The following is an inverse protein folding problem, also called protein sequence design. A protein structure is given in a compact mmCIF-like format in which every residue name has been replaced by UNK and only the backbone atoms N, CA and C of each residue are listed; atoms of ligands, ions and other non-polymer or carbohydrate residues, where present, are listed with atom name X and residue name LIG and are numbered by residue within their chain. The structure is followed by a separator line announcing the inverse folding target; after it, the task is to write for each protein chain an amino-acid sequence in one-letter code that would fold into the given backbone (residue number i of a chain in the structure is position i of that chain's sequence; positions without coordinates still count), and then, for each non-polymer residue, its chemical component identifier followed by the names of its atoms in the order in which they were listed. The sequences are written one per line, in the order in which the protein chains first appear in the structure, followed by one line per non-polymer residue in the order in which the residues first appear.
data_IF_332592801846
#
_entry.id   IF_332592801846
#
_cell.length_a   1.000
_cell.length_b   1.000
_cell.length_c   1.000
_cell.angle_alpha   90.00
_cell.angle_beta   90.00
_cell.angle_gamma   90.00
#
_symmetry.space_group_name_H-M   'P 1'
#
loop_
_entity.id
_entity.type
_entity.pdbx_description
1 polymer ?
#
# COMPACT_ATOMS: atom_id res chain seq x y z
N UNK A 1 9.14 12.78 65.92
CA UNK A 1 8.02 11.88 64.73
C UNK A 1 8.20 12.74 63.34
N UNK A 2 9.16 12.76 62.55
CA UNK A 2 8.97 13.34 61.45
C UNK A 2 9.66 13.34 60.45
N UNK A 3 10.18 11.90 59.95
CA UNK A 3 10.66 10.94 58.89
C UNK A 3 9.80 10.67 58.01
N UNK A 4 8.84 10.08 57.71
CA UNK A 4 8.08 9.36 57.17
C UNK A 4 6.78 9.86 55.77
N UNK A 5 7.41 11.28 55.78
CA UNK A 5 6.67 12.53 54.68
C UNK A 5 7.56 12.23 53.36
N UNK A 6 9.08 11.69 53.81
CA UNK A 6 9.88 12.25 52.61
C UNK A 6 9.79 10.74 51.43
N UNK A 7 9.52 9.72 52.04
CA UNK A 7 9.68 8.26 51.09
C UNK A 7 8.13 8.28 50.10
N UNK A 8 6.72 8.89 50.72
CA UNK A 8 5.66 9.18 49.81
C UNK A 8 5.95 9.65 48.69
N UNK A 9 7.06 11.06 48.48
CA UNK A 9 7.21 11.86 47.45
C UNK A 9 7.95 11.24 46.35
N UNK A 10 9.12 10.59 46.94
CA UNK A 10 9.93 9.67 46.13
C UNK A 10 9.17 8.82 45.54
N UNK A 11 8.54 8.25 46.29
CA UNK A 11 7.73 7.12 45.62
C UNK A 11 6.59 7.51 44.15
N UNK A 12 6.37 8.63 44.64
CA UNK A 12 5.48 9.31 43.35
C UNK A 12 6.78 9.43 42.29
N UNK A 13 7.68 10.18 42.79
CA UNK A 13 8.57 10.75 41.65
C UNK A 13 9.05 9.37 40.64
N UNK A 14 9.24 8.47 41.93
CA UNK A 14 10.07 6.89 41.25
C UNK A 14 8.74 6.60 39.93
N UNK A 15 7.37 6.66 40.21
CA UNK A 15 6.54 5.82 39.60
C UNK A 15 6.34 6.41 38.14
N UNK A 16 5.92 8.43 38.25
CA UNK A 16 5.41 9.45 37.73
C UNK A 16 6.99 9.28 36.18
N UNK A 17 7.85 8.59 36.51
CA UNK A 17 9.65 8.41 35.87
C UNK A 17 9.28 7.75 34.73
N UNK A 18 8.58 6.23 35.75
CA UNK A 18 8.50 5.13 34.75
C UNK A 18 7.70 4.84 34.08
N UNK A 19 6.38 6.08 34.41
CA UNK A 19 5.57 6.08 33.37
C UNK A 19 5.82 6.92 32.06
N UNK A 20 6.77 7.95 32.71
CA UNK A 20 6.86 8.27 31.61
C UNK A 20 8.35 7.55 30.54
N UNK A 21 9.10 6.88 31.10
CA UNK A 21 9.95 6.35 30.62
C UNK A 21 9.41 5.22 29.68
N UNK A 22 8.26 4.37 29.96
CA UNK A 22 7.57 3.44 29.22
C UNK A 22 6.28 4.40 27.98
N UNK A 23 6.20 5.07 28.40
CA UNK A 23 5.35 6.58 27.06
C UNK A 23 6.90 6.26 26.01
N UNK A 24 7.67 7.19 26.58
CA UNK A 24 9.16 7.61 25.67
C UNK A 24 9.15 6.21 25.06
N UNK A 25 9.74 4.97 26.03
CA UNK A 25 9.86 4.02 24.84
C UNK A 25 9.01 3.39 24.42
N UNK A 26 7.43 3.32 24.48
CA UNK A 26 6.66 3.05 23.03
C UNK A 26 6.00 3.55 22.37
N UNK A 27 6.52 5.35 22.11
CA UNK A 27 6.82 6.46 21.29
C UNK A 27 8.23 6.46 20.21
N UNK A 28 9.20 5.57 21.03
CA UNK A 28 10.30 5.64 19.90
C UNK A 28 10.09 3.88 19.32
N UNK A 29 9.74 3.29 20.25
CA UNK A 29 9.07 1.84 18.99
C UNK A 29 7.94 1.95 18.22
N UNK A 30 7.22 3.04 18.72
CA UNK A 30 6.31 3.00 17.09
C UNK A 30 6.76 4.06 16.10
N UNK A 31 7.46 4.77 16.15
CA UNK A 31 8.07 5.70 15.28
C UNK A 31 9.17 4.84 14.06
N UNK A 32 9.11 3.39 14.68
CA UNK A 32 10.42 3.07 13.70
C UNK A 32 10.07 2.74 12.20
N UNK A 33 8.48 2.43 11.99
CA UNK A 33 8.11 2.09 10.91
C UNK A 33 7.06 3.17 10.03
N UNK A 34 6.95 4.41 10.79
CA UNK A 34 6.42 5.65 9.80
C UNK A 34 6.34 6.51 8.78
N UNK A 35 7.83 6.18 8.13
CA UNK A 35 8.62 6.93 7.36
C UNK A 35 8.63 6.21 5.95
N UNK A 36 7.73 5.92 5.52
CA UNK A 36 7.46 4.81 4.58
C UNK A 36 8.01 6.23 3.36
N UNK A 37 8.71 6.01 2.32
CA UNK A 37 8.46 6.91 1.15
C UNK A 37 8.02 6.37 -0.33
N UNK A 38 7.18 7.05 -0.73
CA UNK A 38 6.26 6.60 -2.07
C UNK A 38 7.56 6.73 -2.82
N UNK A 39 7.80 5.58 -3.85
CA UNK A 39 8.97 5.96 -5.07
C UNK A 39 8.02 5.48 -6.60
N UNK A 40 8.78 5.86 -7.33
CA UNK A 40 8.60 5.06 -8.32
C UNK A 40 9.89 3.83 -8.81
N UNK A 41 9.13 3.01 -9.68
CA UNK A 41 10.30 1.61 -10.28
C UNK A 41 11.61 2.57 -10.27
N UNK A 42 11.26 3.51 -11.41
CA UNK A 42 12.03 4.11 -11.90
C UNK A 42 13.39 5.46 -10.81
N UNK A 43 12.24 5.51 -9.72
CA UNK A 43 13.35 6.19 -9.13
C UNK A 43 14.29 5.01 -8.13
N UNK A 44 13.50 4.28 -7.99
CA UNK A 44 14.37 3.06 -7.08
C UNK A 44 15.20 2.65 -7.26
N UNK A 45 15.61 2.40 -8.68
CA UNK A 45 16.41 2.03 -9.53
C UNK A 45 17.66 3.31 -9.09
N UNK A 46 17.29 4.49 -9.44
CA UNK A 46 18.33 5.67 -9.60
C UNK A 46 18.60 6.11 -8.21
N UNK A 47 18.05 5.05 -7.21
CA UNK A 47 18.59 5.92 -5.67
C UNK A 47 19.48 5.37 -4.95
N UNK A 48 20.46 4.39 -5.47
CA UNK A 48 21.45 3.11 -5.70
C UNK A 48 21.64 2.85 -3.92
N UNK A 49 22.37 3.24 -3.09
CA UNK A 49 22.59 2.93 -1.96
C UNK A 49 21.69 3.24 -0.65
N UNK A 50 21.05 4.17 -1.31
CA UNK A 50 20.08 4.43 -0.66
C UNK A 50 18.73 4.07 -0.30
N UNK A 51 18.38 3.52 -1.13
CA UNK A 51 17.55 2.71 -1.29
C UNK A 51 17.30 1.50 -0.77
N UNK A 52 18.41 0.73 -0.28
CA UNK A 52 18.71 -0.57 1.14
C UNK A 52 18.45 -0.29 2.10
N UNK A 53 18.59 1.08 2.78
CA UNK A 53 18.43 1.52 4.24
C UNK A 53 17.07 1.86 4.04
N UNK A 54 15.96 1.98 3.65
CA UNK A 54 14.59 2.81 3.54
C UNK A 54 13.76 1.82 3.83
N UNK A 55 12.98 2.41 4.06
CA UNK A 55 11.21 1.54 3.94
C UNK A 55 10.76 2.19 2.93
N UNK A 56 10.53 1.71 1.72
CA UNK A 56 10.16 2.36 1.12
C UNK A 56 8.69 1.67 0.10
N UNK A 57 8.27 2.42 -0.70
CA UNK A 57 6.24 2.12 -0.96
C UNK A 57 6.70 2.37 -2.43
N UNK A 58 6.48 1.06 -3.18
CA UNK A 58 6.39 1.24 -4.81
C UNK A 58 5.39 0.81 -5.26
N UNK A 59 4.70 1.57 -6.16
CA UNK A 59 3.39 1.11 -7.23
C UNK A 59 3.61 0.72 -8.45
N UNK A 60 2.65 -0.28 -8.33
CA UNK A 60 3.22 -0.70 -10.31
C UNK A 60 1.87 -1.65 -10.44
N UNK A 61 1.55 -2.19 -11.51
CA UNK A 61 0.75 -3.68 -12.01
C UNK A 61 1.67 -4.83 -11.86
N UNK A 62 0.72 -5.63 -11.30
CA UNK A 62 1.45 -6.85 -11.99
C UNK A 62 1.63 -7.56 -12.86
N UNK A 63 2.63 -7.86 -13.61
CA UNK A 63 2.99 -8.46 -14.72
C UNK A 63 2.36 -9.97 -15.15
N UNK A 64 1.31 -9.93 -16.02
CA UNK A 64 0.54 -11.48 -16.03
C UNK A 64 1.41 -12.60 -16.11
N UNK A 65 1.01 -13.37 -15.76
CA UNK A 65 1.39 -14.50 -15.36
C UNK A 65 2.52 -14.51 -14.21
N UNK A 66 3.61 -13.47 -13.73
CA UNK A 66 4.44 -13.36 -13.17
C UNK A 66 4.22 -14.05 -11.31
N UNK A 67 2.80 -14.46 -11.33
CA UNK A 67 2.54 -14.46 -10.12
C UNK A 67 2.85 -16.01 -9.45
N UNK A 68 3.48 -16.25 -9.02
CA UNK A 68 4.23 -17.75 -7.89
C UNK A 68 3.72 -17.79 -6.46
N UNK A 69 2.83 -18.18 -6.14
CA UNK A 69 2.57 -18.12 -4.61
C UNK A 69 3.15 -19.56 -4.15
N UNK A 70 3.43 -19.65 -2.91
CA UNK A 70 4.29 -20.18 -2.23
C UNK A 70 3.50 -20.55 -0.30
N UNK A 71 2.50 -20.83 -0.22
CA UNK A 71 2.02 -20.53 1.01
C UNK A 71 1.36 -19.22 0.85
N UNK A 72 1.38 -18.51 2.74
CA UNK A 72 1.73 -17.09 2.56
C UNK A 72 2.47 -16.04 1.68
N UNK A 73 3.33 -16.65 1.28
CA UNK A 73 4.44 -15.58 0.36
C UNK A 73 3.57 -15.92 -0.83
N UNK A 74 4.43 -14.57 -1.67
CA UNK A 74 4.49 -14.44 -3.06
C UNK A 74 5.14 -13.97 -3.48
N UNK A 75 5.81 -14.63 -4.88
CA UNK A 75 6.98 -13.89 -5.92
C UNK A 75 6.12 -13.59 -6.96
N UNK A 76 6.42 -12.25 -7.47
CA UNK A 76 6.03 -11.60 -8.74
C UNK A 76 6.86 -10.47 -9.24
N UNK A 77 6.50 -9.88 -10.73
CA UNK A 77 6.81 -8.78 -10.83
C UNK A 77 6.35 -8.04 -11.16
N UNK A 78 6.44 -6.38 -10.78
CA UNK A 78 5.93 -5.03 -10.60
C UNK A 78 6.55 -4.58 -12.32
N UNK A 79 5.11 -3.82 -13.11
CA UNK A 79 5.90 -3.08 -13.92
C UNK A 79 5.14 -1.76 -13.77
N UNK A 80 5.91 -0.77 -14.14
CA UNK A 80 5.41 0.85 -14.46
C UNK A 80 5.86 1.14 -15.88
N UNK A 81 5.61 1.41 -16.61
CA UNK A 81 5.37 1.98 -17.60
C UNK A 81 6.73 0.79 -18.41
N UNK A 82 8.26 1.08 -19.18
CA UNK A 82 9.42 0.52 -19.47
C UNK A 82 9.99 -0.33 -18.15
N UNK A 83 9.83 0.16 -17.35
CA UNK A 83 10.23 -0.67 -15.83
C UNK A 83 9.93 -2.18 -15.09
N UNK A 84 10.78 -2.87 -14.97
CA UNK A 84 10.24 -3.93 -14.08
C UNK A 84 10.89 -3.94 -12.90
N UNK A 85 10.23 -4.56 -11.25
CA UNK A 85 10.80 -5.03 -10.55
C UNK A 85 10.69 -6.09 -9.83
N UNK A 86 11.42 -7.14 -9.48
CA UNK A 86 11.01 -8.51 -9.24
C UNK A 86 10.82 -8.00 -7.26
N UNK A 87 9.56 -8.64 -7.35
CA UNK A 87 9.20 -8.55 -5.56
C UNK A 87 9.08 -10.00 -5.34
N UNK A 88 9.54 -10.42 -3.92
CA UNK A 88 9.47 -11.30 -3.34
C UNK A 88 8.35 -10.69 -1.64
N UNK A 89 7.06 -11.00 -1.57
CA UNK A 89 6.60 -11.42 -0.68
C UNK A 89 6.56 -12.37 0.29
N UNK A 90 6.94 -11.52 1.72
CA UNK A 90 7.06 -12.31 2.94
C UNK A 90 6.55 -11.94 4.45
N UNK A 91 5.16 -11.50 4.18
CA UNK A 91 4.45 -10.87 4.87
C UNK A 91 3.76 -11.49 6.20
N UNK A 92 3.79 -10.75 7.05
CA UNK A 92 2.78 -12.32 7.80
C UNK A 92 1.51 -12.66 7.84
N UNK A 93 0.82 -11.71 6.61
CA UNK A 93 -0.60 -11.76 6.31
C UNK A 93 -0.38 -12.82 4.55
N UNK A 94 -1.44 -13.43 4.59
CA UNK A 94 -1.57 -13.64 2.75
C UNK A 94 -2.04 -12.42 1.94
N UNK A 95 -1.50 -12.34 0.91
CA UNK A 95 -1.49 -11.30 -0.33
C UNK A 95 -3.35 -11.18 -0.32
N UNK A 96 -3.58 -9.94 -0.70
CA UNK A 96 -5.31 -9.64 -0.71
C UNK A 96 -5.74 -10.45 -1.74
N UNK A 97 -7.12 -11.04 -1.45
CA UNK A 97 -7.82 -11.40 -2.61
C UNK A 97 -7.51 -10.34 -4.62
N UNK A 98 -7.29 -9.35 -4.20
CA UNK A 98 -7.75 -8.57 -5.19
C UNK A 98 -5.91 -8.52 -5.52
N UNK A 99 -5.06 -9.17 -5.05
CA UNK A 99 -3.85 -9.33 -5.69
C UNK A 99 -3.73 -10.45 -6.85
N UNK A 100 -3.89 -10.33 -8.22
CA UNK A 100 -4.20 -10.66 -9.36
C UNK A 100 -2.93 -10.35 -10.09
N UNK A 101 -2.63 -10.93 -11.83
CA UNK A 101 -2.68 -9.89 -13.05
C UNK A 101 -3.44 -8.72 -13.32
N UNK A 102 -2.39 -8.42 -13.76
CA UNK A 102 -2.83 -6.71 -14.33
C UNK A 102 -2.99 -5.88 -13.38
N UNK A 103 -3.18 -6.28 -11.93
CA UNK A 103 -4.00 -5.57 -10.67
C UNK A 103 -2.89 -4.24 -10.27
N UNK A 104 -3.37 -3.61 -10.18
CA UNK A 104 -2.37 -2.34 -9.22
C UNK A 104 -1.95 -1.94 -8.15
N UNK A 105 -0.94 -2.47 -8.00
CA UNK A 105 -0.46 -3.38 -6.89
C UNK A 105 0.82 -2.26 -5.93
N UNK A 106 0.26 -1.74 -4.52
CA UNK A 106 1.58 -1.03 -3.87
C UNK A 106 2.40 -1.90 -3.24
N UNK A 107 3.36 -2.22 -3.20
CA UNK A 107 4.17 -3.21 -2.19
C UNK A 107 5.19 -1.97 -1.48
N UNK A 108 5.26 -2.64 0.03
CA UNK A 108 5.67 -1.91 1.21
C UNK A 108 6.60 -2.84 1.55
N UNK A 109 7.87 -1.94 1.85
CA UNK A 109 9.02 -2.91 1.78
C UNK A 109 10.62 -2.53 1.51
N UNK A 110 11.71 -2.80 1.88
CA UNK A 110 12.85 -2.80 1.44
C UNK A 110 13.28 -3.34 0.22
N UNK A 111 14.41 -2.55 -0.56
CA UNK A 111 15.01 -3.02 -1.65
C UNK A 111 16.44 -3.62 -1.10
N UNK A 112 16.69 -5.10 -1.80
CA UNK A 112 18.16 -6.06 -1.14
C UNK A 112 18.97 -5.43 -2.67
N UNK A 113 20.08 -5.78 -2.00
CA UNK A 113 21.01 -5.61 -3.02
C UNK A 113 21.51 -6.59 -4.38
N UNK A 114 20.30 -7.58 -4.05
CA UNK A 114 20.29 -8.77 -5.08
C UNK A 114 19.35 -8.00 -5.81
N UNK A 115 18.83 -6.64 -5.66
CA UNK A 115 18.10 -6.53 -7.13
C UNK A 115 16.77 -6.91 -7.17
N UNK A 116 16.24 -7.53 -5.81
CA UNK A 116 15.19 -7.22 -5.61
C UNK A 116 14.18 -6.53 -4.26
N UNK A 117 12.83 -6.49 -4.36
CA UNK A 117 11.91 -5.82 -3.69
C UNK A 117 11.50 -6.56 -2.56
N UNK A 118 12.03 -6.88 -1.22
CA UNK A 118 11.36 -7.63 -0.44
C UNK A 118 10.38 -6.60 0.52
N UNK A 119 8.66 -7.24 -0.11
CA UNK A 119 7.55 -6.38 0.59
C UNK A 119 7.30 -7.31 1.98
N UNK A 120 6.91 -6.77 3.02
CA UNK A 120 6.19 -6.99 3.74
C UNK A 120 4.30 -6.66 3.85
N UNK A 121 4.37 -5.57 2.99
CA UNK A 121 2.79 -5.59 2.87
C UNK A 121 2.72 -5.36 1.59
N UNK A 122 1.35 -5.80 1.63
CA UNK A 122 0.77 -5.70 -0.53
C UNK A 122 -0.36 -4.72 0.14
N UNK A 123 -0.83 -3.85 -1.15
CA UNK A 123 -2.13 -3.31 -1.16
C UNK A 123 -2.49 -3.52 -2.36
N UNK A 124 -2.86 -4.63 -2.97
CA UNK A 124 -3.74 -4.46 -4.21
C UNK A 124 -5.14 -3.84 -4.46
N UNK A 125 -5.17 -2.75 -5.56
CA UNK A 125 -6.46 -1.76 -6.36
C UNK A 125 -6.81 -2.93 -7.42
N UNK A 126 -7.94 -3.69 -7.26
CA UNK A 126 -8.98 -3.69 -8.89
C UNK A 126 -8.35 -2.66 -9.34
N UNK A 127 -8.33 -2.39 -11.01
CA UNK A 127 -8.04 -1.26 -11.77
C UNK A 127 -9.67 -0.86 -11.57
N UNK A 128 -9.72 0.44 -11.17
CA UNK A 128 -10.71 0.46 -10.99
C UNK A 128 -11.05 1.16 -13.05
N UNK A 129 -12.76 1.12 -13.27
CA UNK A 129 -13.21 1.40 -14.35
C UNK A 129 -12.98 2.89 -14.87
N UNK A 130 -12.34 3.62 -14.28
CA UNK A 130 -11.34 4.87 -13.93
C UNK A 130 -10.30 5.61 -15.02
N UNK A 131 -9.91 4.38 -15.87
CA UNK A 131 -8.86 4.40 -17.15
C UNK A 131 -9.44 6.01 -17.76
N UNK A 132 -8.79 7.57 -17.34
CA UNK A 132 -9.15 8.22 -18.35
C UNK A 132 -8.79 7.80 -19.43
N UNK A 133 -10.29 8.40 -20.36
CA UNK A 133 -10.36 8.15 -21.73
C UNK A 133 -9.23 9.00 -22.45
N UNK A 134 -8.81 8.27 -23.62
CA UNK A 134 -7.82 8.47 -24.29
C UNK A 134 -8.64 10.11 -24.96
N UNK A 135 -8.25 10.95 -24.63
CA UNK A 135 -8.73 12.14 -25.73
C UNK A 135 -8.93 11.61 -27.11
N UNK A 136 -9.95 11.36 -27.52
CA UNK A 136 -10.39 10.93 -28.73
C UNK A 136 -11.21 10.16 -29.50
N UNK A 137 -12.41 9.46 -27.89
CA UNK A 137 -13.10 8.02 -28.29
C UNK A 137 -14.09 9.04 -27.45
N UNK A 138 -15.06 9.27 -29.00
CA UNK A 138 -16.44 9.84 -28.61
C UNK A 138 -17.28 8.83 -28.05
N UNK A 139 -18.13 9.46 -27.51
CA UNK A 139 -19.09 8.29 -26.35
C UNK A 139 -19.91 7.83 -27.37
N UNK A 140 -19.73 6.67 -28.15
CA UNK A 140 -21.02 5.86 -28.98
C UNK A 140 -21.70 5.44 -27.75
N UNK A 141 -23.12 6.50 -27.99
CA UNK A 141 -24.46 5.76 -27.98
C UNK A 141 -25.03 4.82 -26.61
N UNK A 142 -25.51 6.02 -25.70
CA UNK A 142 -26.92 5.49 -24.83
C UNK A 142 -27.74 5.60 -25.45
N UNK A 143 -28.44 4.64 -26.25
CA UNK A 143 -29.30 4.35 -27.42
C UNK A 143 -30.27 4.21 -25.89
N UNK A 144 -31.02 5.06 -25.50
CA UNK A 144 -32.07 4.35 -24.55
C UNK A 144 -33.64 4.08 -25.55
N UNK A 145 -34.12 2.84 -25.24
CA UNK A 145 -35.69 2.65 -25.80
C UNK A 145 -36.56 3.44 -26.02
N UNK A 146 -37.00 3.50 -27.16
CA UNK A 146 -37.93 4.39 -27.27
C UNK A 146 -39.42 4.14 -26.83
N UNK A 147 -39.74 4.81 -26.02
CA UNK A 147 -41.64 4.54 -25.54
C UNK A 147 -42.09 4.80 -26.92
N UNK A 148 -42.83 3.69 -27.49
CA UNK A 148 -43.74 3.62 -28.46
C UNK A 148 -44.95 4.31 -27.67
N UNK A 149 -45.41 5.70 -28.03
CA UNK A 149 -46.30 6.10 -28.12
C UNK A 149 -47.21 5.87 -29.17
N UNK A 150 -48.31 4.79 -28.49
CA UNK A 150 -49.54 4.87 -30.12
C UNK A 150 -50.12 6.16 -30.21
N UNK A 151 -50.33 6.41 -31.39
CA UNK A 151 -51.43 7.07 -32.03
C UNK A 151 -52.98 7.11 -31.88
N UNK A 152 -52.88 7.66 -31.35
CA UNK A 152 -54.57 8.33 -30.50
C UNK A 152 -54.86 9.25 -32.44
N UNK A 153 -55.34 8.65 -32.77
CA UNK A 153 -56.36 9.50 -34.08
C UNK A 153 -57.49 10.00 -33.97
N UNK A 154 -58.08 10.76 -34.16
CA UNK A 154 -59.12 11.60 -34.09
C UNK A 154 -60.31 11.28 -34.38
N UNK A 155 -61.42 10.88 -34.06
CA UNK A 155 -62.87 10.37 -34.67
C UNK A 155 -63.41 11.67 -34.69
N UNK A 156 -64.03 12.05 -35.90
CA UNK A 156 -65.04 12.28 -36.63
C UNK A 156 -66.10 12.48 -35.64
#
# INVERSE_FOLDING_TARGET
MAKQKSNSIVKFFVAGAIVVAAVVWLAVSASGNAKSYYVTIAELQGMGSKAYKLNLRVAGNVKPGSITRFGPNANFTLVERDKTLRVVYDGAEPPPDEFKDDAQTLAVGTFGRDGVFHATQLQAKCASKYAPAKPGAAPTGNTAPARNVASLGPKT
#
